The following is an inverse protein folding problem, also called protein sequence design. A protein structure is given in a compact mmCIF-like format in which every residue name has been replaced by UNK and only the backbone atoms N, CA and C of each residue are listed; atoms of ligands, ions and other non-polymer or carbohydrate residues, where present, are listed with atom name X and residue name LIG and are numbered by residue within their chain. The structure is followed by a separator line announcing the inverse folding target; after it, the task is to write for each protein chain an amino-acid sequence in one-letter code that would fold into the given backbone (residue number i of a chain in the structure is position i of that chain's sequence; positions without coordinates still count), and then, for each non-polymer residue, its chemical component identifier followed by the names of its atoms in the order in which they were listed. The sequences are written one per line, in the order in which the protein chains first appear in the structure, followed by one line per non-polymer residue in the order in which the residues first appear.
data_IF_794156323025
#
_entry.id   IF_794156323025
#
_cell.length_a   1.000
_cell.length_b   1.000
_cell.length_c   1.000
_cell.angle_alpha   90.00
_cell.angle_beta   90.00
_cell.angle_gamma   90.00
#
_symmetry.space_group_name_H-M   'P 1'
#
loop_
_entity.id
_entity.type
_entity.pdbx_description
1 polymer ?
#
# COMPACT_ATOMS: atom_id res chain seq x y z
N UNK A 1 31.89 7.08 2.21
CA UNK A 1 30.40 7.18 2.27
C UNK A 1 30.14 8.23 1.85
N UNK A 2 29.28 8.11 1.16
CA UNK A 2 28.03 9.29 0.56
C UNK A 2 27.38 9.40 1.59
N UNK A 3 27.29 10.88 1.74
CA UNK A 3 26.47 11.09 2.97
C UNK A 3 24.93 11.30 2.46
N UNK A 4 24.28 10.55 2.45
CA UNK A 4 22.64 10.45 2.32
C UNK A 4 22.11 12.07 2.84
N UNK A 5 21.28 12.31 2.62
CA UNK A 5 20.48 13.51 2.48
C UNK A 5 19.08 13.08 4.09
N UNK A 6 18.77 11.64 3.87
CA UNK A 6 17.34 10.98 4.92
C UNK A 6 18.62 9.99 5.57
N UNK A 7 17.86 9.73 6.73
CA UNK A 7 18.52 9.09 7.70
C UNK A 7 18.31 7.18 7.27
N UNK A 8 17.31 6.67 6.85
CA UNK A 8 16.59 5.28 6.96
C UNK A 8 16.55 5.28 5.59
N UNK A 9 16.32 5.82 4.83
CA UNK A 9 16.75 5.37 3.07
C UNK A 9 17.92 5.16 2.40
N UNK A 10 18.65 5.76 3.05
CA UNK A 10 19.95 6.06 3.20
C UNK A 10 20.60 6.73 1.35
N UNK A 11 19.24 7.65 0.98
CA UNK A 11 19.96 7.92 -0.87
C UNK A 11 19.85 9.94 -0.31
N UNK A 12 20.25 10.58 -1.47
CA UNK A 12 19.89 11.80 -1.13
C UNK A 12 18.75 12.62 -2.41
N UNK A 13 18.60 13.42 -2.49
CA UNK A 13 17.75 14.37 -3.48
C UNK A 13 18.37 14.28 -4.67
N UNK A 14 19.40 14.36 -5.08
CA UNK A 14 20.30 14.44 -6.34
C UNK A 14 19.68 12.82 -7.04
N UNK A 15 19.61 11.91 -6.22
CA UNK A 15 19.25 10.50 -6.47
C UNK A 15 18.51 9.97 -7.81
N UNK A 16 17.19 11.00 -6.89
CA UNK A 16 16.07 11.10 -7.10
C UNK A 16 15.60 11.74 -8.77
N UNK A 17 16.50 12.00 -9.24
CA UNK A 17 16.57 13.24 -10.02
C UNK A 17 15.46 14.00 -10.54
N UNK A 18 14.52 14.43 -9.90
CA UNK A 18 13.55 15.19 -9.63
C UNK A 18 11.86 14.32 -9.69
N UNK A 19 12.08 12.91 -9.44
CA UNK A 19 10.99 12.14 -9.04
C UNK A 19 10.22 12.86 -8.25
N UNK A 20 8.78 12.93 -8.27
CA UNK A 20 7.29 13.64 -7.86
C UNK A 20 6.83 12.47 -7.38
N UNK A 21 6.50 10.51 -7.93
CA UNK A 21 5.83 10.26 -7.48
C UNK A 21 6.63 9.07 -7.31
N UNK A 22 6.24 8.28 -5.94
CA UNK A 22 6.79 6.99 -5.70
C UNK A 22 5.53 5.81 -6.12
N UNK A 23 6.32 4.86 -5.70
CA UNK A 23 5.25 3.32 -6.13
C UNK A 23 5.66 2.78 -4.92
N UNK A 24 4.88 2.23 -3.63
CA UNK A 24 5.11 1.57 -2.69
C UNK A 24 4.74 0.52 -1.83
N UNK A 25 5.58 -0.65 -2.19
CA UNK A 25 5.55 -1.97 -2.11
C UNK A 25 5.56 -2.42 -0.58
N UNK A 26 5.56 -3.20 0.21
CA UNK A 26 5.27 -3.33 0.99
C UNK A 26 6.64 -4.18 1.59
N UNK A 27 7.01 -5.02 0.41
CA UNK A 27 7.88 -6.04 0.55
C UNK A 27 8.92 -5.68 -0.21
N UNK A 28 10.55 -5.71 0.34
CA UNK A 28 11.42 -5.36 -0.30
C UNK A 28 12.07 -6.05 -1.74
N UNK A 29 11.38 -7.20 -1.52
CA UNK A 29 11.71 -8.10 -3.14
C UNK A 29 11.16 -7.61 -4.32
N UNK A 30 9.92 -7.00 -3.70
CA UNK A 30 9.08 -6.68 -5.08
C UNK A 30 9.21 -5.41 -5.64
N UNK A 31 9.99 -4.73 -5.07
CA UNK A 31 10.92 -3.47 -5.40
C UNK A 31 11.76 -3.51 -7.08
N UNK A 32 12.51 -4.08 -7.01
CA UNK A 32 12.94 -4.89 -8.23
C UNK A 32 11.92 -4.86 -9.09
N UNK A 33 11.16 -6.16 -8.98
CA UNK A 33 10.13 -6.50 -10.42
C UNK A 33 9.31 -5.24 -10.56
N UNK A 34 8.82 -4.65 -9.82
CA UNK A 34 8.21 -3.56 -9.98
C UNK A 34 9.11 -2.08 -10.64
N UNK A 35 10.12 -2.00 -10.51
CA UNK A 35 11.01 -1.42 -11.35
C UNK A 35 11.45 -1.71 -12.82
N UNK A 36 11.53 -3.26 -12.80
CA UNK A 36 11.84 -3.79 -14.22
C UNK A 36 10.60 -4.13 -15.05
N UNK A 37 10.23 -3.56 -15.28
CA UNK A 37 8.26 -2.98 -15.75
C UNK A 37 8.23 -1.46 -16.30
N UNK A 38 9.33 -0.82 -15.83
CA UNK A 38 10.09 0.54 -16.03
C UNK A 38 11.19 0.53 -17.48
N UNK A 39 11.27 1.86 -17.49
CA UNK A 39 12.40 2.23 -17.99
C UNK A 39 13.65 2.38 -17.57
N UNK A 40 15.29 2.39 -17.64
CA UNK A 40 16.48 2.28 -16.87
C UNK A 40 16.45 2.31 -15.27
N UNK A 41 15.95 0.99 -15.17
CA UNK A 41 15.54 0.49 -13.95
C UNK A 41 17.25 0.39 -13.21
N UNK A 42 17.33 1.64 -12.07
CA UNK A 42 18.90 1.71 -11.19
C UNK A 42 18.41 1.17 -9.41
N UNK A 43 19.23 0.42 -9.25
CA UNK A 43 19.06 0.84 -7.61
C UNK A 43 19.70 1.69 -7.04
N UNK A 44 19.34 1.92 -6.31
CA UNK A 44 19.56 3.05 -5.37
C UNK A 44 20.45 2.69 -4.42
N UNK A 45 19.62 2.14 -2.95
CA UNK A 45 19.89 1.44 -1.87
C UNK A 45 19.17 0.44 -1.22
N UNK A 46 19.29 -0.25 -0.57
CA UNK A 46 18.64 -1.34 0.57
C UNK A 46 19.81 -1.02 2.05
N UNK A 47 18.38 -0.15 2.76
CA UNK A 47 18.94 -0.52 4.17
C UNK A 47 17.86 -0.30 5.16
N UNK A 48 17.77 -1.84 6.25
CA UNK A 48 16.76 -2.18 6.98
C UNK A 48 15.68 -2.65 5.71
N UNK A 49 14.46 -1.87 5.81
CA UNK A 49 13.33 -2.94 5.23
C UNK A 49 13.31 -2.17 4.19
N UNK A 50 13.51 -0.86 3.53
CA UNK A 50 13.87 -0.24 2.66
C UNK A 50 14.70 -0.75 1.56
N UNK A 51 14.25 -0.94 0.18
CA UNK A 51 14.94 -1.02 -0.71
C UNK A 51 14.23 -0.02 -1.63
N UNK A 52 15.32 0.64 -2.33
CA UNK A 52 14.69 2.13 -3.10
C UNK A 52 15.71 1.87 -4.92
N UNK A 53 14.61 1.84 -5.72
CA UNK A 53 15.29 1.92 -6.78
C UNK A 53 14.59 2.94 -7.67
N UNK A 54 15.29 3.78 -8.39
CA UNK A 54 14.76 4.63 -9.47
C UNK A 54 14.57 4.40 -10.99
N UNK A 55 13.54 4.41 -11.52
CA UNK A 55 13.10 4.24 -12.63
C UNK A 55 12.53 5.22 -13.68
N UNK A 56 12.02 5.56 -14.83
CA UNK A 56 11.61 6.19 -15.74
C UNK A 56 10.07 5.55 -16.26
N UNK A 57 9.05 6.09 -16.63
CA UNK A 57 7.92 6.20 -17.33
C UNK A 57 7.93 7.49 -18.41
N UNK A 58 8.27 7.25 -19.49
CA UNK A 58 8.18 7.92 -20.39
C UNK A 58 9.14 9.15 -20.47
N UNK A 59 10.40 8.80 -20.39
CA UNK A 59 11.52 9.81 -19.92
C UNK A 59 11.24 10.32 -18.38
N UNK A 60 10.46 9.97 -17.60
CA UNK A 60 9.86 10.92 -16.36
C UNK A 60 10.61 9.60 -14.95
N UNK A 61 11.03 10.31 -14.52
CA UNK A 61 11.37 9.54 -13.27
C UNK A 61 10.54 8.63 -12.35
N UNK A 62 10.24 7.96 -11.69
CA UNK A 62 9.93 7.32 -10.73
C UNK A 62 10.37 6.75 -9.63
N UNK A 63 10.37 6.53 -7.91
CA UNK A 63 10.68 6.24 -7.45
C UNK A 63 10.03 4.19 -7.37
N UNK A 64 10.69 3.78 -6.75
CA UNK A 64 9.97 2.37 -6.11
C UNK A 64 10.75 2.13 -4.95
N UNK A 65 9.77 2.21 -3.82
CA UNK A 65 11.02 2.22 -2.40
C UNK A 65 9.51 1.44 -1.38
N UNK A 66 10.00 -0.19 -0.70
CA UNK A 66 9.81 -0.32 0.04
C UNK A 66 8.94 0.32 1.53
N UNK A 67 7.95 0.42 2.12
CA UNK A 67 7.60 0.56 3.17
C UNK A 67 7.99 -0.49 4.35
N UNK A 68 8.49 -1.45 4.08
CA UNK A 68 8.02 -2.74 4.94
C UNK A 68 6.74 -2.50 5.70
N UNK A 69 6.34 -3.29 6.62
CA UNK A 69 4.75 -3.61 7.10
C UNK A 69 4.76 -2.56 8.51
N UNK A 70 3.73 -2.31 8.04
CA UNK A 70 2.56 -1.42 9.11
C UNK A 70 3.05 0.28 9.39
N UNK A 71 2.39 0.62 10.06
CA UNK A 71 2.15 1.90 10.39
C UNK A 71 3.54 3.17 9.97
N UNK A 72 4.05 2.68 11.35
CA UNK A 72 5.00 3.03 11.90
C UNK A 72 6.35 2.89 10.44
N UNK A 73 6.73 2.24 9.90
CA UNK A 73 7.79 1.78 9.14
C UNK A 73 7.31 2.84 7.43
N UNK A 74 6.00 2.81 7.00
CA UNK A 74 5.33 3.59 5.95
C UNK A 74 5.54 4.71 6.54
N UNK A 75 5.71 5.25 7.81
CA UNK A 75 5.57 6.89 7.27
C UNK A 75 6.57 7.20 7.64
N UNK A 76 8.15 6.47 8.10
CA UNK A 76 9.52 6.42 7.76
C UNK A 76 9.36 6.97 6.29
N UNK A 77 8.78 5.73 5.22
CA UNK A 77 9.13 5.93 4.53
C UNK A 77 8.56 7.11 3.57
N UNK A 78 7.33 7.35 3.80
CA UNK A 78 6.93 8.47 3.44
C UNK A 78 7.58 9.51 3.48
N UNK A 79 7.79 9.80 4.85
CA UNK A 79 8.55 11.21 5.35
C UNK A 79 9.91 11.57 4.77
N UNK A 80 10.41 10.78 4.88
CA UNK A 80 11.89 10.96 3.85
C UNK A 80 11.88 11.07 2.50
N UNK A 81 10.72 10.37 1.70
CA UNK A 81 10.72 10.51 -0.01
C UNK A 81 9.68 11.81 0.48
N UNK A 82 9.21 12.32 0.91
CA UNK A 82 8.46 13.56 0.76
C UNK A 82 9.39 14.89 0.45
N UNK A 83 10.46 14.52 1.96
CA UNK A 83 11.82 15.38 2.11
C UNK A 83 13.13 15.19 0.94
N UNK A 84 13.16 14.30 0.07
CA UNK A 84 13.58 14.50 -0.91
C UNK A 84 12.55 15.27 -2.06
N UNK A 85 11.35 15.60 -1.91
CA UNK A 85 10.99 15.99 -3.30
C UNK A 85 9.80 14.96 -3.73
N UNK A 86 9.33 14.07 -2.95
CA UNK A 86 8.33 13.05 -3.35
C UNK A 86 6.81 13.95 -3.28
N UNK A 87 5.89 13.83 -4.02
CA UNK A 87 4.75 14.31 -3.92
C UNK A 87 3.49 13.61 -3.93
N UNK A 88 3.72 12.49 -4.22
CA UNK A 88 2.27 11.09 -4.74
C UNK A 88 3.22 9.97 -4.99
N UNK A 89 2.03 9.44 -3.91
CA UNK A 89 2.67 7.42 -3.19
C UNK A 89 1.43 6.96 -3.77
N UNK A 90 1.17 6.04 -4.75
CA UNK A 90 0.89 4.93 -4.79
C UNK A 90 1.44 3.41 -4.06
N UNK A 91 0.18 2.92 -3.01
CA UNK A 91 0.72 1.58 -2.49
C UNK A 91 0.42 0.55 -3.66
N UNK A 92 1.21 -0.10 -3.43
CA UNK A 92 0.71 -1.33 -3.88
C UNK A 92 0.84 -2.77 -2.68
N UNK A 93 -0.06 -3.64 -2.60
CA UNK A 93 -0.11 -4.27 -1.48
C UNK A 93 -0.74 -6.12 -2.24
N UNK A 94 -0.76 -6.66 -1.11
CA UNK A 94 -1.71 -8.05 -1.47
C UNK A 94 -2.89 -7.54 0.02
N UNK A 95 -3.91 -8.55 -0.18
CA UNK A 95 -5.06 -8.29 0.94
C UNK A 95 -5.65 -9.83 1.04
N UNK A 96 -6.31 -9.59 2.22
CA UNK A 96 -7.63 -10.65 2.86
C UNK A 96 -8.68 -9.80 2.79
N UNK A 97 -9.61 -10.14 1.43
CA UNK A 97 -10.75 -9.68 1.32
C UNK A 97 -11.99 -10.12 2.79
N UNK A 98 -13.22 -9.39 3.03
CA UNK A 98 -13.94 -10.05 3.79
C UNK A 98 -15.37 -9.87 3.69
N UNK A 99 -15.64 -9.62 2.43
CA UNK A 99 -16.81 -9.74 1.65
C UNK A 99 -16.98 -11.01 1.28
N UNK A 100 -18.06 -11.44 0.80
CA UNK A 100 -17.88 -12.69 0.30
C UNK A 100 -17.81 -12.52 -1.29
N UNK A 101 -19.02 -11.98 -1.95
CA UNK A 101 -18.74 -11.43 -3.50
C UNK A 101 -17.26 -11.46 -3.56
N UNK A 102 -16.09 -11.08 -3.57
CA UNK A 102 -14.84 -10.78 -3.74
C UNK A 102 -14.13 -12.09 -3.50
N UNK A 103 -13.50 -12.78 -5.35
CA UNK A 103 -13.09 -13.57 -5.03
C UNK A 103 -11.71 -13.59 -4.66
N UNK A 104 -10.70 -14.43 -4.65
CA UNK A 104 -9.46 -14.65 -4.64
C UNK A 104 -8.79 -14.30 -6.43
N UNK A 105 -7.63 -13.44 -6.72
CA UNK A 105 -7.18 -13.23 -7.61
C UNK A 105 -8.18 -11.54 -8.33
N UNK A 106 -9.00 -11.13 -7.58
CA UNK A 106 -10.14 -10.09 -7.61
C UNK A 106 -8.70 -8.39 -7.49
N UNK A 107 -8.94 -7.90 -7.51
CA UNK A 107 -8.06 -6.41 -7.42
C UNK A 107 -9.15 -5.60 -6.51
N UNK A 108 -8.52 -4.83 -5.58
CA UNK A 108 -9.58 -4.07 -4.98
C UNK A 108 -8.37 -2.22 -4.80
N UNK A 109 -9.16 -1.60 -5.01
CA UNK A 109 -9.06 -0.06 -5.11
C UNK A 109 -9.51 0.73 -4.00
N UNK A 110 -8.77 1.34 -2.55
CA UNK A 110 -8.75 1.45 -1.09
C UNK A 110 -9.29 2.99 -1.36
N UNK A 111 -10.54 3.65 -1.34
CA UNK A 111 -11.11 5.07 -1.51
C UNK A 111 -10.68 5.91 0.23
N UNK A 112 -10.59 4.92 1.01
CA UNK A 112 -10.73 5.47 2.27
C UNK A 112 -10.40 4.20 3.47
N UNK A 113 -9.98 4.67 5.01
CA UNK A 113 -9.42 3.72 5.26
C UNK A 113 -9.84 3.62 6.69
N UNK A 114 -10.62 2.60 7.90
CA UNK A 114 -10.94 2.37 8.83
C UNK A 114 -9.38 2.53 9.53
N UNK A 115 -9.10 3.66 10.58
CA UNK A 115 -8.10 3.76 11.53
C UNK A 115 -7.98 2.84 12.52
N UNK A 116 -7.39 1.94 12.09
CA UNK A 116 -7.31 0.39 13.51
C UNK A 116 -5.70 0.88 13.71
N UNK A 117 -4.84 1.55 13.20
CA UNK A 117 -3.56 1.63 13.46
C UNK A 117 -3.50 2.83 14.61
N UNK A 118 -1.93 3.11 15.15
CA UNK A 118 -1.63 4.06 16.36
C UNK A 118 -0.75 5.16 15.49
N UNK A 119 -0.23 4.69 14.65
CA UNK A 119 0.91 5.77 13.79
C UNK A 119 0.09 6.71 13.00
N UNK A 120 -1.22 6.69 12.46
CA UNK A 120 -1.84 7.63 12.06
C UNK A 120 -2.36 8.77 12.56
N UNK A 121 -2.51 8.63 14.65
CA UNK A 121 -2.99 9.52 15.27
C UNK A 121 -1.59 10.52 15.25
N UNK A 122 -0.43 10.39 14.97
CA UNK A 122 0.60 10.87 15.02
C UNK A 122 0.74 12.29 14.47
N UNK A 123 0.23 11.91 13.22
CA UNK A 123 -0.36 12.97 11.98
C UNK A 123 -1.55 13.83 12.08
N UNK A 124 -2.65 12.97 12.06
CA UNK A 124 -3.88 14.18 12.51
C UNK A 124 -4.72 13.03 13.92
N UNK A 125 -6.28 13.80 14.22
CA UNK A 125 -6.65 13.43 15.47
C UNK A 125 -7.95 12.39 14.88
N UNK A 126 -8.58 11.87 15.41
CA UNK A 126 -9.45 10.10 14.74
C UNK A 126 -10.38 10.38 13.95
N UNK A 127 -10.75 11.77 14.33
CA UNK A 127 -11.87 12.38 13.58
C UNK A 127 -11.52 12.83 12.31
N UNK A 128 -10.07 13.04 11.65
CA UNK A 128 -9.57 13.25 10.44
C UNK A 128 -9.69 12.21 9.66
N UNK A 129 -10.65 12.17 8.70
CA UNK A 129 -10.59 11.33 7.63
C UNK A 129 -9.02 10.18 6.75
N UNK A 130 -9.19 8.70 7.19
CA UNK A 130 -7.86 8.45 6.31
C UNK A 130 -8.45 8.37 4.27
N UNK A 131 -8.40 9.18 3.86
CA UNK A 131 -8.95 8.92 2.24
C UNK A 131 -7.44 9.18 1.86
N UNK A 132 -8.44 8.09 0.52
CA UNK A 132 -7.50 8.36 -0.93
C UNK A 132 -7.40 9.84 -1.89
N UNK A 133 -6.24 10.28 -2.12
CA UNK A 133 -6.83 11.70 -3.37
C UNK A 133 -7.63 10.78 -4.63
N UNK A 134 -8.39 11.35 -4.94
CA UNK A 134 -9.54 11.59 -6.05
C UNK A 134 -8.92 11.43 -7.21
N UNK A 135 -7.51 12.26 -7.71
CA UNK A 135 -6.95 11.76 -8.63
C UNK A 135 -6.25 10.32 -8.84
N UNK A 136 -5.37 10.09 -7.57
CA UNK A 136 -4.85 8.73 -7.54
C UNK A 136 -5.79 7.56 -7.42
N UNK A 137 -6.84 7.86 -7.23
CA UNK A 137 -8.49 6.37 -6.89
C UNK A 137 -8.43 6.70 -8.27
N UNK A 138 -8.80 7.76 -9.57
CA UNK A 138 -9.16 7.04 -10.41
C UNK A 138 -8.44 7.25 -12.04
N UNK A 139 -7.03 7.15 -11.08
CA UNK A 139 -6.02 6.38 -12.28
C UNK A 139 -5.82 4.88 -11.60
N UNK A 140 -5.94 4.84 -10.65
CA UNK A 140 -6.05 3.69 -10.31
C UNK A 140 -7.35 2.48 -10.26
N UNK A 141 -8.61 2.69 -10.96
CA UNK A 141 -9.58 2.58 -11.03
C UNK A 141 -9.64 2.44 -12.62
N UNK A 142 -8.86 3.62 -13.60
CA UNK A 142 -8.99 3.05 -14.69
C UNK A 142 -7.57 2.25 -15.63
N UNK A 143 -6.72 2.12 -14.57
CA UNK A 143 -5.81 1.23 -14.52
C UNK A 143 -6.16 -0.30 -14.32
N UNK A 144 -6.80 -0.36 -13.65
CA UNK A 144 -7.57 -1.76 -13.19
C UNK A 144 -8.43 -2.41 -14.46
N UNK A 145 -9.32 -0.86 -15.07
CA UNK A 145 -10.01 -1.82 -15.62
C UNK A 145 -8.91 -1.87 -17.17
N UNK A 146 -8.15 -0.93 -17.61
CA UNK A 146 -7.51 -1.38 -18.71
C UNK A 146 -6.86 -2.52 -18.87
N UNK A 147 -6.22 -3.34 -17.91
CA UNK A 147 -5.99 -4.32 -17.51
C UNK A 147 -6.86 -5.60 -17.48
N UNK A 148 -8.05 -5.30 -17.78
CA UNK A 148 -9.31 -6.44 -17.67
C UNK A 148 -9.30 -6.91 -16.38
N UNK A 149 -8.75 -6.28 -15.22
CA UNK A 149 -9.13 -6.95 -13.70
C UNK A 149 -10.14 -6.90 -13.15
N UNK A 150 -10.81 -7.88 -12.13
CA UNK A 150 -12.36 -7.72 -11.67
C UNK A 150 -12.02 -6.98 -10.64
N UNK A 151 -12.34 -5.75 -10.53
CA UNK A 151 -11.95 -4.56 -9.23
C UNK A 151 -13.44 -4.33 -8.65
N UNK A 152 -12.82 -3.86 -7.13
CA UNK A 152 -13.93 -3.27 -6.37
C UNK A 152 -13.06 -2.18 -5.88
N UNK A 153 -14.51 -1.52 -5.42
CA UNK A 153 -13.89 -0.12 -4.69
C UNK A 153 -15.04 0.26 -3.82
N UNK A 154 -13.55 0.49 -2.33
CA UNK A 154 -14.25 0.64 -1.50
C UNK A 154 -13.21 0.67 -0.10
N UNK A 155 -13.63 0.85 0.87
CA UNK A 155 -13.13 1.15 2.11
C UNK A 155 -12.37 -0.30 2.76
N UNK A 156 -11.29 0.24 2.85
CA UNK A 156 -10.17 -1.13 3.95
C UNK A 156 -10.18 -0.85 5.38
N UNK A 157 -10.04 -2.22 6.27
CA UNK A 157 -9.55 -1.75 7.53
C UNK A 157 -8.56 -2.36 7.59
N UNK A 158 -8.00 -0.51 7.77
CA UNK A 158 -5.98 -1.02 8.41
C UNK A 158 -5.53 -0.96 9.69
N UNK A 159 -5.05 -2.27 10.42
CA UNK A 159 -4.80 -2.09 11.39
C UNK A 159 -3.00 -2.85 11.72
N UNK A 160 -2.87 -2.20 12.71
CA UNK A 160 -1.16 -2.56 13.28
C UNK A 160 -0.92 -3.73 13.56
N UNK A 161 -2.04 -5.02 13.93
CA UNK A 161 -1.59 -6.13 13.93
C UNK A 161 -2.09 -7.48 12.73
N UNK A 162 -1.57 -8.32 12.60
CA UNK A 162 -2.20 -9.37 11.88
C UNK A 162 -3.02 -9.90 12.38
N UNK A 163 -2.81 -10.51 13.62
CA UNK A 163 -3.76 -11.45 13.89
C UNK A 163 -4.63 -10.38 14.84
N UNK A 164 -4.59 -10.20 15.94
CA UNK A 164 -5.42 -9.94 16.99
C UNK A 164 -6.43 -8.67 17.12
N UNK A 165 -5.72 -7.77 15.71
CA UNK A 165 -6.47 -6.33 15.50
C UNK A 165 -7.21 -6.18 13.97
N UNK A 166 -7.02 -8.03 13.72
CA UNK A 166 -7.40 -8.61 11.93
C UNK A 166 -8.91 -9.49 12.71
N UNK A 167 -8.87 -9.53 14.17
CA UNK A 167 -9.97 -10.90 15.10
C UNK A 167 -9.39 -12.32 14.52
N UNK A 168 -8.00 -12.45 14.43
CA UNK A 168 -7.51 -13.31 14.21
C UNK A 168 -7.66 -14.57 15.64
N UNK A 169 -7.83 -15.58 15.57
CA UNK A 169 -8.25 -16.60 16.69
C UNK A 169 -7.01 -17.55 17.03
N UNK A 170 -6.33 -17.82 15.79
CA UNK A 170 -5.41 -18.63 15.20
C UNK A 170 -4.36 -18.33 15.73
N UNK A 171 -4.00 -17.93 17.08
CA UNK A 171 -2.32 -17.47 17.29
C UNK A 171 -2.02 -18.38 18.37
N UNK A 172 -0.69 -17.94 18.67
CA UNK A 172 -0.17 -18.41 20.19
C UNK A 172 -0.77 -18.62 21.23
N UNK A 173 -1.52 -17.64 21.93
CA UNK A 173 -2.14 -17.01 22.85
C UNK A 173 -3.69 -17.55 22.43
N UNK A 174 -4.64 -17.95 21.05
CA UNK A 174 -5.83 -18.20 20.83
C UNK A 174 -6.33 -17.35 21.64
N UNK A 175 -6.03 -15.90 21.89
CA UNK A 175 -6.92 -14.87 22.62
C UNK A 175 -7.05 -13.57 21.33
N UNK A 176 -8.06 -13.24 21.16
CA UNK A 176 -8.31 -11.79 20.79
C UNK A 176 -8.79 -10.94 21.99
N UNK A 177 -8.38 -9.38 22.18
CA UNK A 177 -8.84 -8.71 23.22
C UNK A 177 -10.44 -8.30 22.65
N UNK A 178 -11.22 -7.81 23.77
CA UNK A 178 -13.20 -7.79 23.85
C UNK A 178 -13.30 -6.93 22.78
N UNK A 179 -12.51 -5.68 22.17
CA UNK A 179 -12.14 -4.47 21.67
C UNK A 179 -12.67 -4.47 20.43
N UNK A 180 -11.87 -6.27 19.94
CA UNK A 180 -11.86 -6.74 18.42
C UNK A 180 -12.58 -7.79 18.49
N UNK A 181 -13.37 -8.37 19.21
CA UNK A 181 -14.07 -9.42 19.28
C UNK A 181 -15.64 -9.34 18.55
N UNK A 182 -15.66 -9.70 17.64
CA UNK A 182 -16.72 -9.26 16.52
C UNK A 182 -16.18 -8.30 15.38
N UNK A 183 -15.01 -7.43 15.40
CA UNK A 183 -14.95 -6.70 15.10
C UNK A 183 -15.15 -6.94 12.95
N UNK A 184 -14.61 -8.30 12.68
CA UNK A 184 -14.72 -8.56 11.17
C UNK A 184 -16.04 -8.79 10.60
N UNK A 185 -17.40 -8.94 11.82
CA UNK A 185 -18.75 -9.07 10.94
C UNK A 185 -19.05 -7.49 10.93
N UNK A 186 -18.66 -6.80 12.28
CA UNK A 186 -19.04 -5.01 11.94
C UNK A 186 -18.49 -4.85 10.95
N UNK A 187 -17.41 -4.76 10.83
CA UNK A 187 -16.57 -4.36 9.44
C UNK A 187 -17.53 -4.50 8.00
N UNK A 188 -17.93 -6.23 7.95
CA UNK A 188 -18.25 -6.38 6.99
C UNK A 188 -19.82 -6.15 6.88
N UNK A 189 -20.78 -5.93 7.73
CA UNK A 189 -22.04 -5.48 7.64
C UNK A 189 -21.97 -3.70 7.47
N UNK A 190 -20.63 -2.40 7.59
CA UNK A 190 -20.41 -1.21 7.11
C UNK A 190 -20.11 -1.43 5.63
N UNK A 191 -19.29 -2.65 5.07
CA UNK A 191 -19.17 -2.87 3.51
C UNK A 191 -18.08 -2.84 3.67
N UNK A 192 -16.99 -2.51 4.54
CA UNK A 192 -15.58 -2.38 4.63
C UNK A 192 -15.52 -3.96 3.98
N UNK A 193 -14.13 -3.71 2.82
CA UNK A 193 -13.92 -4.83 2.02
C UNK A 193 -13.21 -5.72 1.99
N UNK A 194 -12.29 -5.26 3.30
CA UNK A 194 -10.84 -6.08 2.96
C UNK A 194 -10.21 -5.53 4.57
N UNK A 195 -8.92 -6.60 5.07
CA UNK A 195 -7.81 -6.33 5.65
C UNK A 195 -6.87 -5.72 5.28
N UNK A 196 -5.49 -5.35 5.48
CA UNK A 196 -4.54 -5.05 5.35
C UNK A 196 -4.05 -3.91 6.54
N UNK A 197 -2.52 -3.00 6.28
CA UNK A 197 -1.90 -2.48 7.61
C UNK A 197 -1.26 -1.55 7.64
N UNK A 198 -1.25 -0.69 6.06
CA UNK A 198 -0.60 0.33 6.11
C UNK A 198 -1.19 2.03 5.30
N UNK A 199 -2.07 1.60 4.87
CA UNK A 199 -3.62 2.27 4.50
C UNK A 199 -3.61 3.57 5.34
N UNK A 200 -3.96 3.29 6.55
CA UNK A 200 -4.56 4.34 7.47
C UNK A 200 -3.59 5.18 8.01
N UNK A 201 -2.19 4.83 7.94
CA UNK A 201 -1.29 5.37 8.24
C UNK A 201 -0.99 6.37 6.66
N UNK A 202 -0.46 5.87 5.74
CA UNK A 202 -0.44 6.63 4.48
C UNK A 202 -1.51 7.66 4.01
N UNK A 203 -2.68 7.01 4.08
CA UNK A 203 -3.94 8.24 3.68
C UNK A 203 -3.83 9.23 4.46
N UNK A 204 -3.75 8.77 5.81
CA UNK A 204 -4.13 10.06 7.32
C UNK A 204 -2.76 10.82 6.92
N UNK A 205 -1.74 10.69 7.02
CA UNK A 205 -0.65 11.40 6.73
C UNK A 205 -0.40 11.93 5.40
N UNK A 206 -0.53 11.70 3.99
CA UNK A 206 -0.75 12.77 3.27
C UNK A 206 -1.86 13.13 3.01
N UNK A 207 -3.00 12.68 3.28
CA UNK A 207 -3.74 14.23 3.24
C UNK A 207 -3.75 15.03 4.26
N UNK A 208 -2.84 14.97 5.40
CA UNK A 208 -3.31 16.29 6.33
C UNK A 208 -1.69 17.08 6.25
N UNK A 209 -0.65 16.14 5.21
CA UNK A 209 0.03 16.99 4.79
C UNK A 209 0.24 17.26 3.32
N UNK A 210 -0.88 17.63 2.88
CA UNK A 210 -1.01 18.54 1.22
C UNK A 210 -0.22 17.24 0.42
N UNK A 211 0.46 16.10 0.46
CA UNK A 211 0.46 15.16 -0.27
C UNK A 211 -0.62 14.38 -0.82
N UNK A 212 -0.48 13.40 -2.34
CA UNK A 212 -1.47 12.53 -2.84
C UNK A 212 -0.39 11.18 -2.37
N UNK A 213 -2.01 10.42 -2.12
CA UNK A 213 -2.02 8.87 -1.75
C UNK A 213 -2.98 7.96 -2.30
N UNK A 214 -2.61 7.10 -3.20
CA UNK A 214 -3.36 5.88 -3.23
C UNK A 214 -3.16 4.31 -3.30
N UNK A 215 -3.83 3.36 -3.51
CA UNK A 215 -3.75 2.22 -3.09
C UNK A 215 -4.47 1.46 -3.62
N UNK A 216 -3.89 0.12 -4.33
CA UNK A 216 -4.39 -1.24 -4.91
C UNK A 216 -3.85 -2.08 -4.06
N UNK A 217 -4.77 -3.14 -4.12
CA UNK A 217 -4.38 -4.76 -3.82
C UNK A 217 -5.03 -5.54 -4.15
N UNK A 218 -4.63 -6.70 -4.66
CA UNK A 218 -4.45 -7.88 -4.94
C UNK A 218 -4.72 -8.72 -4.13
N UNK A 219 -6.21 -9.56 -3.83
CA UNK A 219 -6.84 -10.45 -3.27
C UNK A 219 -6.20 -11.94 -3.35
N UNK A 220 -5.36 -12.06 -2.11
CA UNK A 220 -4.80 -13.50 -2.11
C UNK A 220 -5.60 -14.97 -1.26
N UNK A 221 -6.45 -13.64 -0.28
CA UNK A 221 -7.43 -14.92 0.37
C UNK A 221 -8.44 -14.44 0.91
N UNK A 222 -9.70 -15.15 0.95
CA UNK A 222 -10.70 -14.56 1.24
C UNK A 222 -11.44 -15.00 2.90
N UNK A 223 -11.87 -14.11 3.66
CA UNK A 223 -11.53 -14.44 5.25
C UNK A 223 -13.37 -15.03 5.66
N UNK A 224 -13.93 -15.51 4.23
CA UNK A 224 -15.20 -15.48 4.58
C UNK A 224 -15.26 -17.16 3.89
N UNK A 225 -14.03 -17.68 3.82
CA UNK A 225 -13.75 -18.87 3.00
C UNK A 225 -12.69 -19.45 4.03
N UNK A 226 -11.71 -20.25 3.41
CA UNK A 226 -10.69 -20.92 3.81
C UNK A 226 -9.74 -20.40 3.21
N UNK A 227 -9.08 -19.96 4.27
CA UNK A 227 -7.99 -19.01 4.16
C UNK A 227 -6.58 -19.89 3.68
N UNK A 228 -6.81 -20.82 2.70
CA UNK A 228 -5.24 -21.21 1.78
C UNK A 228 -5.14 -20.97 0.61
N UNK A 229 -4.02 -19.75 0.70
CA UNK A 229 -3.51 -19.18 -0.41
C UNK A 229 -2.84 -20.16 -1.36
N UNK A 230 -2.90 -19.91 -2.67
CA UNK A 230 -2.69 -20.83 -3.37
C UNK A 230 -1.45 -20.24 -3.93
N UNK A 231 -0.46 -20.75 -4.40
CA UNK A 231 1.06 -20.21 -4.90
C UNK A 231 1.20 -19.05 -5.98
N UNK A 232 0.12 -20.33 -6.90
CA UNK A 232 -0.08 -19.74 -8.45
C UNK A 232 -0.99 -18.59 -8.58
N UNK A 233 -2.29 -18.64 -7.97
CA UNK A 233 -2.72 -17.82 -7.97
C UNK A 233 -2.65 -16.45 -7.06
N UNK A 234 -1.57 -16.51 -5.85
CA UNK A 234 -1.06 -15.46 -4.97
C UNK A 234 -0.19 -14.49 -6.64
N UNK A 235 0.94 -15.87 -6.49
CA UNK A 235 1.70 -14.48 -7.67
C UNK A 235 1.07 -14.02 -8.98
N UNK A 236 0.13 -14.94 -9.41
CA UNK A 236 -0.28 -13.88 -10.45
C UNK A 236 -1.28 -12.40 -10.02
N UNK A 237 -2.36 -12.85 -8.83
CA UNK A 237 -2.53 -11.02 -8.17
C UNK A 237 -1.89 -10.30 -7.95
N UNK A 238 -0.65 -11.15 -7.85
CA UNK A 238 0.94 -9.97 -7.02
C UNK A 238 1.26 -9.37 -8.38
N UNK A 239 1.49 -10.30 -9.22
CA UNK A 239 1.65 -9.53 -10.73
C UNK A 239 0.97 -8.50 -11.44
N UNK A 240 -0.55 -8.97 -11.53
CA UNK A 240 -1.47 -7.84 -11.79
C UNK A 240 -1.61 -6.48 -11.16
N UNK A 241 -1.42 -6.43 -9.84
CA UNK A 241 -1.45 -5.44 -8.97
C UNK A 241 -0.81 -4.43 -9.28
N UNK A 242 0.95 -5.32 -9.55
CA UNK A 242 2.10 -4.28 -9.88
C UNK A 242 1.73 -3.63 -11.20
N UNK A 243 1.34 -4.34 -12.55
CA UNK A 243 1.15 -3.74 -13.76
C UNK A 243 0.17 -2.57 -13.51
N UNK A 244 -1.23 -2.52 -12.69
CA UNK A 244 -1.93 -1.44 -12.52
C UNK A 244 -1.19 -0.58 -11.49
N UNK A 245 -0.71 -0.43 -11.05
CA UNK A 245 0.22 0.60 -10.01
C UNK A 245 1.23 0.74 -10.98
N UNK A 246 1.88 0.81 -12.08
CA UNK A 246 2.68 1.29 -13.00
C UNK A 246 1.93 1.93 -13.83
N UNK A 247 0.60 1.01 -14.67
CA UNK A 247 -0.26 1.92 -15.36
C UNK A 247 -0.89 2.93 -14.70
N UNK A 248 -1.19 3.04 -13.78
CA UNK A 248 -1.73 3.99 -12.75
C UNK A 248 -0.67 5.56 -12.52
N UNK A 249 0.54 5.35 -12.29
CA UNK A 249 1.61 5.82 -12.48
C UNK A 249 2.28 6.79 -13.56
N UNK A 250 1.67 6.06 -14.72
CA UNK A 250 1.79 6.42 -16.43
C UNK A 250 0.54 7.87 -15.96
N UNK A 251 -0.58 7.37 -15.91
CA UNK A 251 -1.46 8.38 -15.57
C UNK A 251 -1.39 9.57 -14.93
N UNK A 252 -0.24 9.70 -13.87
CA UNK A 252 -0.30 10.98 -13.25
C UNK A 252 1.36 11.72 -13.33
N UNK A 253 1.61 10.77 -14.48
CA UNK A 253 3.26 11.62 -14.67
C UNK A 253 2.70 12.88 -15.97
#
# INVERSE_FOLDING_TARGET
MTQSDVFHLGITKADLKGATLAIVPGDPERVKKIAALMENPQHLASHREFTTWLAEIDGKPVVVCSSGIGGPSTSIAVEELAQLGVRTFLRVGTTGAIQPHINVGDVLVTTASVRLDGASLHFAPMEFPAVADFACTTALVAAAEECGARTHIGITASSDTFYPGQERYDTFSGRVVNRFQGSMQEWQAMGVLNYEMESATLLTMCASQGLRAGMVAGVIVNRTQKEIPDAATMKQTESDAVKIVVEAARRLL
#
